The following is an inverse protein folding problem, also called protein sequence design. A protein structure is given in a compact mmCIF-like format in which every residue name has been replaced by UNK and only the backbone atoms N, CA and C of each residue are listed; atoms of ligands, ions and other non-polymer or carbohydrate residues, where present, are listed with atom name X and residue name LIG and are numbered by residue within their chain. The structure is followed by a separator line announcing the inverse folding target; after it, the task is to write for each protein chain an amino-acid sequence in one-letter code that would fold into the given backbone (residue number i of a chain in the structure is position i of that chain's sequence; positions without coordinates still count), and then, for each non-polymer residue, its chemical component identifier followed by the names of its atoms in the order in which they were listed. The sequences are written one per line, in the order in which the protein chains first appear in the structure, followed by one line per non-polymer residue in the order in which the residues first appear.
data_IF_129944181500
#
_entry.id   IF_129944181500
#
_cell.length_a   1.000
_cell.length_b   1.000
_cell.length_c   1.000
_cell.angle_alpha   90.00
_cell.angle_beta   90.00
_cell.angle_gamma   90.00
#
_symmetry.space_group_name_H-M   'P 1'
#
loop_
_entity.id
_entity.type
_entity.pdbx_description
1 polymer ?
#
# COMPACT_ATOMS: atom_id res chain seq x y z
N UNK A 1 -9.42 -10.93 -16.75
CA UNK A 1 -8.73 -10.09 -16.05
C UNK A 1 -6.85 -9.37 -16.61
N UNK A 2 -6.99 -8.58 -17.52
CA UNK A 2 -5.43 -8.50 -17.82
C UNK A 2 -4.62 -7.35 -17.32
N UNK A 3 -3.54 -7.82 -16.72
CA UNK A 3 -2.37 -6.79 -15.99
C UNK A 3 -1.40 -6.69 -16.44
N UNK A 4 -1.11 -5.32 -16.39
CA UNK A 4 0.03 -4.34 -16.81
C UNK A 4 0.87 -4.49 -15.32
N UNK A 5 2.42 -4.98 -15.84
CA UNK A 5 3.18 -5.01 -13.95
C UNK A 5 4.24 -3.89 -14.65
N UNK A 6 4.37 -3.03 -13.66
CA UNK A 6 5.97 -2.21 -13.31
C UNK A 6 6.71 -2.72 -12.65
N UNK A 7 7.92 -3.21 -12.84
CA UNK A 7 9.08 -3.31 -11.95
C UNK A 7 10.10 -2.65 -11.52
N UNK A 8 9.81 -1.44 -11.09
CA UNK A 8 10.86 -0.51 -10.62
C UNK A 8 12.43 -1.41 -10.66
N UNK A 9 13.27 -1.44 -11.48
CA UNK A 9 14.58 -2.03 -11.03
C UNK A 9 15.44 -0.79 -11.05
N UNK A 10 15.26 -1.40 -9.71
CA UNK A 10 17.02 -0.38 -8.58
C UNK A 10 17.92 -1.17 -9.33
N UNK A 11 18.52 -0.67 -10.16
CA UNK A 11 20.22 -1.17 -10.99
C UNK A 11 20.99 -0.72 -9.88
N UNK A 12 21.04 -1.51 -8.90
CA UNK A 12 22.19 -1.48 -8.03
C UNK A 12 23.38 -2.42 -9.11
N UNK A 13 24.47 -1.37 -10.11
CA UNK A 13 25.74 -1.92 -10.03
C UNK A 13 26.69 -2.19 -8.99
N UNK A 14 27.09 -3.94 -9.23
CA UNK A 14 27.27 -4.52 -8.30
C UNK A 14 28.89 -4.51 -9.06
N UNK A 15 29.78 -3.76 -8.71
CA UNK A 15 31.11 -3.97 -8.71
C UNK A 15 31.70 -5.58 -7.98
N UNK A 16 32.52 -5.98 -8.91
CA UNK A 16 32.93 -7.78 -8.58
C UNK A 16 34.10 -7.30 -7.17
N UNK A 17 34.02 -7.24 -6.30
CA UNK A 17 34.84 -7.72 -5.45
C UNK A 17 34.16 -7.32 -3.43
N UNK A 18 34.59 -8.23 -3.15
CA UNK A 18 34.99 -8.51 -1.44
C UNK A 18 33.73 -8.59 -0.77
N UNK A 19 32.99 -9.81 -0.10
CA UNK A 19 32.28 -9.75 0.73
C UNK A 19 33.10 -9.00 2.40
N UNK A 20 31.98 -7.92 2.81
CA UNK A 20 32.15 -7.82 4.25
C UNK A 20 30.36 -7.89 4.82
N UNK A 21 30.08 -8.69 5.76
CA UNK A 21 28.88 -8.87 6.82
C UNK A 21 27.63 -7.78 6.30
N UNK A 22 27.01 -8.15 5.76
CA UNK A 22 25.66 -6.81 5.86
C UNK A 22 25.33 -6.43 7.18
N UNK A 23 26.13 -5.29 7.88
CA UNK A 23 25.18 -4.60 8.78
C UNK A 23 23.98 -4.17 8.37
N UNK A 24 23.10 -5.42 8.96
CA UNK A 24 21.81 -4.66 9.18
C UNK A 24 21.69 -3.47 10.20
N UNK A 25 21.37 -2.40 9.46
CA UNK A 25 21.44 -0.93 9.63
C UNK A 25 20.50 -1.28 10.78
N UNK A 26 20.08 -1.50 12.31
CA UNK A 26 18.87 -1.56 12.99
C UNK A 26 18.46 -0.06 13.30
N UNK A 27 17.69 0.13 11.99
CA UNK A 27 16.31 1.45 12.47
C UNK A 27 16.07 1.05 13.57
N UNK A 28 16.21 1.78 14.52
CA UNK A 28 16.06 1.96 15.70
C UNK A 28 14.10 3.04 15.53
N UNK A 29 13.59 1.87 15.58
CA UNK A 29 12.25 2.86 14.90
C UNK A 29 11.62 3.59 16.34
N UNK A 30 10.91 4.97 15.76
CA UNK A 30 10.53 5.59 16.36
C UNK A 30 8.89 5.09 17.32
N UNK A 31 8.34 5.25 18.06
CA UNK A 31 7.45 4.60 18.64
C UNK A 31 6.45 5.64 18.49
N UNK A 32 6.31 6.87 18.78
CA UNK A 32 5.05 7.60 18.21
C UNK A 32 4.93 7.69 16.89
N UNK A 33 6.11 7.64 15.84
CA UNK A 33 5.78 7.65 14.55
C UNK A 33 5.23 6.30 14.21
N UNK A 34 5.70 5.26 14.57
CA UNK A 34 5.10 3.72 13.90
C UNK A 34 3.46 3.99 14.46
N UNK A 35 3.01 4.45 15.85
CA UNK A 35 1.86 4.34 16.57
C UNK A 35 0.98 4.98 15.52
N UNK A 36 1.24 6.43 15.10
CA UNK A 36 0.69 7.56 14.57
C UNK A 36 0.11 6.73 13.03
N UNK A 37 1.28 6.08 12.19
CA UNK A 37 0.94 4.91 11.10
C UNK A 37 -0.17 4.52 11.31
N UNK A 38 0.03 3.64 12.45
CA UNK A 38 -0.97 2.63 13.37
C UNK A 38 -2.15 2.74 13.65
N UNK A 39 -2.50 4.17 13.40
CA UNK A 39 -3.91 5.21 13.83
C UNK A 39 -4.34 5.23 12.21
N UNK A 40 -3.69 5.59 11.25
CA UNK A 40 -3.83 6.11 10.16
C UNK A 40 -4.26 5.05 8.81
N UNK A 41 -3.40 3.99 9.69
CA UNK A 41 -3.54 2.57 8.63
C UNK A 41 -5.51 1.78 9.55
N UNK A 42 -5.25 1.83 10.94
CA UNK A 42 -6.85 1.52 11.15
C UNK A 42 -7.97 2.44 10.92
N UNK A 43 -8.06 3.50 10.91
CA UNK A 43 -9.03 4.61 10.31
C UNK A 43 -9.18 4.49 8.99
N UNK A 44 -8.48 4.14 8.07
CA UNK A 44 -8.60 3.77 6.77
C UNK A 44 -9.30 2.39 6.35
N UNK A 45 -8.98 1.48 7.14
CA UNK A 45 -9.91 0.22 7.37
C UNK A 45 -11.50 0.09 7.68
N UNK A 46 -12.17 0.98 8.35
CA UNK A 46 -13.25 1.40 8.84
C UNK A 46 -13.75 2.03 8.82
N UNK A 47 -14.99 1.73 8.30
CA UNK A 47 -15.96 2.69 7.75
C UNK A 47 -16.83 3.71 9.02
N UNK A 48 -16.69 3.52 9.65
CA UNK A 48 -17.39 4.15 10.92
C UNK A 48 -16.53 5.23 11.86
N UNK A 49 -16.24 5.79 11.69
CA UNK A 49 -15.17 7.17 12.87
C UNK A 49 -15.49 6.10 14.37
N UNK A 50 -14.04 6.51 14.74
CA UNK A 50 -14.02 5.94 16.09
C UNK A 50 -13.50 6.66 17.11
N UNK A 51 -13.92 6.57 18.12
CA UNK A 51 -13.65 7.34 19.67
C UNK A 51 -12.49 6.52 19.93
N UNK A 52 -11.65 7.46 20.60
CA UNK A 52 -10.07 7.58 21.65
C UNK A 52 -10.45 6.26 22.36
N UNK A 53 -10.93 5.43 23.03
CA UNK A 53 -10.95 4.43 23.75
C UNK A 53 -10.84 2.96 23.17
N UNK A 54 -11.34 2.95 21.49
CA UNK A 54 -11.61 2.14 20.85
C UNK A 54 -10.50 2.17 20.01
N UNK A 55 -10.28 3.46 19.71
CA UNK A 55 -8.20 3.46 18.82
C UNK A 55 -7.47 2.32 19.53
N UNK A 56 -7.23 3.23 20.93
CA UNK A 56 -6.44 2.81 22.34
C UNK A 56 -6.22 0.85 22.19
N UNK A 57 -7.99 0.56 22.30
CA UNK A 57 -8.00 -0.80 22.72
C UNK A 57 -7.61 -1.67 21.23
N UNK A 58 -8.05 -1.20 19.86
CA UNK A 58 -7.73 -2.06 18.83
C UNK A 58 -5.71 -1.75 18.64
N UNK A 59 -5.04 -1.05 19.14
CA UNK A 59 -3.86 -1.03 18.61
C UNK A 59 -3.01 -1.12 20.08
N UNK A 60 -3.68 -1.16 21.32
CA UNK A 60 -3.01 -2.04 22.57
C UNK A 60 -1.88 -0.64 22.94
N UNK A 61 -2.55 0.46 22.78
CA UNK A 61 -2.14 1.82 23.72
C UNK A 61 -2.60 1.95 24.87
N UNK A 62 -1.83 3.02 25.52
CA UNK A 62 -2.41 3.69 26.33
C UNK A 62 -3.57 4.84 25.86
N UNK A 63 -4.66 5.30 26.48
CA UNK A 63 -5.81 6.07 26.08
C UNK A 63 -4.89 7.83 26.00
N UNK A 64 -4.29 7.90 27.23
CA UNK A 64 -3.45 9.22 26.98
C UNK A 64 -2.62 9.17 26.03
N UNK A 65 -1.85 8.48 25.26
CA UNK A 65 -0.99 8.34 24.71
C UNK A 65 -1.58 8.64 22.86
N UNK A 66 -2.32 7.63 23.16
CA UNK A 66 -3.41 7.84 21.80
C UNK A 66 -4.19 9.22 21.49
N UNK A 67 -4.17 9.57 22.57
CA UNK A 67 -4.88 11.15 22.79
C UNK A 67 -3.46 12.21 21.97
N UNK A 68 -2.63 12.13 22.49
CA UNK A 68 -1.43 13.06 21.88
C UNK A 68 -1.34 12.50 20.87
N UNK A 69 -1.26 11.89 20.28
CA UNK A 69 -0.93 11.46 18.78
C UNK A 69 -2.09 11.79 17.85
N UNK A 70 -3.22 11.52 18.55
CA UNK A 70 -4.59 11.80 17.55
C UNK A 70 -4.56 13.67 17.42
N UNK A 71 -4.29 14.50 18.41
CA UNK A 71 -4.40 15.87 18.55
C UNK A 71 -3.04 15.80 17.47
N UNK A 72 -2.02 15.72 17.44
CA UNK A 72 -1.04 16.29 16.53
C UNK A 72 -1.41 15.70 15.07
N UNK A 73 -2.15 14.77 14.84
CA UNK A 73 -2.83 13.91 13.43
C UNK A 73 -4.13 14.76 12.55
N UNK A 74 -4.80 15.49 14.19
CA UNK A 74 -5.50 16.77 13.74
C UNK A 74 -5.34 17.82 13.49
N UNK A 75 -4.23 18.36 13.82
CA UNK A 75 -3.54 19.65 13.62
C UNK A 75 -2.63 19.68 12.30
N UNK A 76 -2.64 18.23 11.79
CA UNK A 76 -1.71 17.84 10.33
C UNK A 76 -2.77 17.84 9.32
N UNK A 77 -4.21 17.86 9.65
CA UNK A 77 -5.18 17.46 9.21
C UNK A 77 -5.20 16.46 8.21
N UNK A 78 -4.49 14.95 8.94
CA UNK A 78 -4.55 13.73 8.16
C UNK A 78 -5.20 13.33 9.14
N UNK A 79 -5.83 13.61 10.01
CA UNK A 79 -7.24 12.73 10.39
C UNK A 79 -8.85 14.01 11.01
N UNK A 80 -9.41 13.77 11.03
CA UNK A 80 -10.73 14.90 11.67
C UNK A 80 -11.53 14.37 12.79
N UNK A 81 -11.66 15.05 13.32
CA UNK A 81 -12.73 15.02 14.84
C UNK A 81 -13.85 15.38 14.69
N UNK A 82 -15.15 14.92 14.83
CA UNK A 82 -16.32 15.42 14.96
C UNK A 82 -16.30 15.74 17.00
N UNK A 83 -16.63 17.16 16.10
CA UNK A 83 -17.07 18.26 17.54
C UNK A 83 -17.69 17.61 18.76
N UNK A 84 -19.59 17.39 17.98
CA UNK A 84 -20.06 16.77 18.52
C UNK A 84 -19.92 15.44 19.64
N UNK A 85 -19.34 14.16 18.66
CA UNK A 85 -19.29 12.83 18.84
C UNK A 85 -17.93 12.61 19.67
N UNK A 86 -17.16 13.27 19.75
CA UNK A 86 -15.49 13.28 19.73
C UNK A 86 -15.28 11.35 18.80
N UNK A 87 -15.40 11.72 17.47
CA UNK A 87 -14.92 10.60 16.87
C UNK A 87 -13.95 10.86 15.70
N UNK A 88 -13.37 9.98 15.54
CA UNK A 88 -11.85 10.29 14.33
C UNK A 88 -12.46 10.04 13.69
N UNK A 89 -11.97 10.30 11.98
CA UNK A 89 -12.02 9.47 10.93
C UNK A 89 -10.51 10.03 10.57
N UNK A 90 -10.21 9.71 9.21
CA UNK A 90 -8.99 10.16 8.08
C UNK A 90 -9.61 11.66 7.48
N UNK A 91 -8.74 11.92 7.40
CA UNK A 91 -8.62 13.70 6.96
C UNK A 91 -8.59 14.14 6.31
N UNK A 92 -8.68 15.57 5.34
CA UNK A 92 -8.42 15.67 3.89
C UNK A 92 -7.08 15.82 3.39
N UNK A 93 -6.47 16.09 4.38
CA UNK A 93 -4.95 15.94 4.33
C UNK A 93 -4.29 14.66 3.49
N UNK A 94 -4.80 13.44 3.97
CA UNK A 94 -4.42 12.70 3.58
C UNK A 94 -4.26 12.22 2.03
N UNK A 95 -5.25 12.92 1.42
CA UNK A 95 -5.48 12.98 -0.23
C UNK A 95 -4.68 13.82 -0.74
N UNK A 96 -3.97 15.05 -0.01
CA UNK A 96 -2.67 15.77 -0.57
C UNK A 96 -1.35 14.79 -0.71
N UNK A 97 -1.89 13.97 0.08
CA UNK A 97 0.20 12.73 0.33
C UNK A 97 -0.14 11.98 -0.97
N UNK A 98 -1.48 11.70 -0.74
CA UNK A 98 -1.98 10.10 -1.52
C UNK A 98 -1.77 11.31 -3.16
N UNK A 99 -1.86 12.56 -3.72
CA UNK A 99 -1.99 12.99 -4.90
C UNK A 99 -0.04 13.31 -5.35
N UNK A 100 0.39 13.64 -4.45
CA UNK A 100 1.59 14.02 -4.53
C UNK A 100 2.80 13.10 -5.12
N UNK A 101 2.51 11.60 -3.98
CA UNK A 101 2.83 10.69 -4.18
C UNK A 101 2.41 9.81 -5.31
N UNK A 102 1.55 9.94 -6.09
CA UNK A 102 0.58 9.25 -7.51
C UNK A 102 2.10 10.17 -8.48
N UNK A 103 1.71 12.08 -8.67
CA UNK A 103 2.55 12.72 -9.43
C UNK A 103 3.95 12.73 -9.27
N UNK A 104 4.65 12.08 -8.36
CA UNK A 104 6.15 11.86 -7.75
C UNK A 104 6.65 10.33 -9.04
N UNK A 105 5.32 9.26 -9.29
CA UNK A 105 5.53 7.96 -9.50
C UNK A 105 4.88 8.32 -11.16
N UNK A 106 5.94 8.07 -12.27
CA UNK A 106 5.55 8.40 -13.48
C UNK A 106 4.64 7.35 -14.49
N UNK A 107 4.38 5.67 -13.70
CA UNK A 107 4.26 4.74 -13.63
C UNK A 107 2.66 5.00 -13.98
N UNK A 108 2.03 5.14 -12.90
CA UNK A 108 0.62 4.74 -13.48
C UNK A 108 0.17 5.99 -14.84
N UNK A 109 0.79 7.15 -14.78
CA UNK A 109 0.41 7.81 -16.10
C UNK A 109 0.76 7.69 -17.57
N UNK A 110 1.80 6.55 -17.60
CA UNK A 110 2.48 6.10 -18.65
C UNK A 110 1.60 4.76 -18.95
N UNK A 111 1.01 3.97 -18.08
CA UNK A 111 0.56 2.80 -18.17
C UNK A 111 -1.05 3.02 -18.60
N UNK A 112 -1.54 4.07 -17.70
CA UNK A 112 -3.12 4.30 -18.12
C UNK A 112 -3.63 3.86 -19.55
N UNK A 113 -2.90 4.79 -20.16
CA UNK A 113 -3.74 4.22 -22.05
C UNK A 113 -3.29 2.71 -22.63
N UNK A 114 -3.15 2.19 -22.18
CA UNK A 114 -2.83 0.80 -22.19
C UNK A 114 -3.51 -0.08 -21.85
N UNK A 115 -4.21 0.40 -20.27
CA UNK A 115 -5.26 -0.08 -19.35
C UNK A 115 -6.61 -0.17 -19.98
N UNK A 116 -6.72 1.46 -20.87
CA UNK A 116 -7.63 1.86 -21.06
C UNK A 116 -8.20 1.05 -22.18
N UNK A 117 -7.41 0.62 -22.95
CA UNK A 117 -7.18 0.23 -24.55
C UNK A 117 -7.68 -0.97 -24.13
N UNK A 118 -6.86 -1.53 -23.22
CA UNK A 118 -7.53 -3.61 -23.01
C UNK A 118 -8.66 -3.61 -22.55
N UNK A 119 -9.37 -2.35 -21.19
CA UNK A 119 -10.53 -2.36 -20.61
C UNK A 119 -11.38 -2.47 -21.89
N UNK A 120 -11.16 -1.25 -23.05
CA UNK A 120 -12.19 -0.87 -24.21
C UNK A 120 -12.20 -2.17 -24.65
N UNK A 121 -11.24 -2.39 -25.24
CA UNK A 121 -11.38 -3.79 -25.98
C UNK A 121 -11.65 -5.28 -25.89
N UNK A 122 -11.32 -5.27 -24.06
CA UNK A 122 -11.64 -6.75 -24.21
C UNK A 122 -13.19 -6.84 -23.20
N UNK A 123 -13.63 -5.65 -22.51
CA UNK A 123 -14.35 -5.96 -21.60
C UNK A 123 -13.91 -5.96 -20.58
N UNK A 124 -12.86 -5.86 -20.36
CA UNK A 124 -12.51 -6.55 -18.83
C UNK A 124 -11.47 -5.12 -18.10
N UNK A 125 -12.14 -5.27 -16.52
CA UNK A 125 -10.96 -4.34 -15.40
C UNK A 125 -9.79 -4.82 -15.71
N UNK A 126 -8.93 -3.57 -16.21
CA UNK A 126 -7.30 -3.27 -16.40
C UNK A 126 -6.48 -2.98 -15.25
N UNK A 127 -6.06 -3.34 -14.24
CA UNK A 127 -5.03 -2.81 -12.99
C UNK A 127 -3.39 -2.50 -13.52
N UNK A 128 -3.08 -1.73 -12.90
CA UNK A 128 -2.05 -1.17 -12.72
C UNK A 128 -1.44 -1.54 -11.21
N UNK A 129 -0.07 -2.37 -11.13
CA UNK A 129 0.64 -2.56 -9.48
C UNK A 129 1.62 -2.34 -9.45
N UNK A 130 2.30 -1.69 -8.26
CA UNK A 130 3.59 -1.79 -7.73
C UNK A 130 3.32 -2.74 -6.75
N UNK A 131 4.56 -3.37 -6.65
CA UNK A 131 4.80 -4.49 -5.77
C UNK A 131 5.85 -3.77 -4.84
N UNK A 132 5.62 -4.12 -3.73
CA UNK A 132 6.45 -3.61 -2.64
C UNK A 132 7.44 -4.39 -2.05
N UNK A 133 8.72 -3.92 -1.17
CA UNK A 133 9.32 -4.77 -0.53
C UNK A 133 8.80 -5.89 0.63
N UNK A 134 7.93 -5.29 1.00
CA UNK A 134 7.09 -6.27 1.87
C UNK A 134 5.66 -7.42 1.51
N UNK A 135 6.12 -7.96 -0.43
CA UNK A 135 5.53 -8.48 -0.95
C UNK A 135 4.05 -8.68 -1.08
N UNK A 136 3.53 -6.97 -0.80
CA UNK A 136 2.43 -6.56 -1.26
C UNK A 136 2.54 -6.21 -2.65
N UNK A 137 0.94 -6.11 -3.34
CA UNK A 137 0.72 -5.25 -4.19
C UNK A 137 -0.12 -3.93 -4.18
N UNK A 138 -0.04 -2.88 -4.74
CA UNK A 138 -0.81 -1.86 -4.33
C UNK A 138 -1.14 -1.70 -5.57
N UNK A 139 -2.38 -1.43 -5.71
CA UNK A 139 -3.08 -0.79 -7.24
C UNK A 139 -2.64 0.38 -7.12
N UNK A 140 -2.13 1.07 -8.24
CA UNK A 140 -1.69 2.31 -8.62
C UNK A 140 -2.26 2.88 -9.93
N UNK A 141 -2.54 1.94 -10.47
CA UNK A 141 -3.67 2.78 -11.75
C UNK A 141 -4.73 1.59 -12.19
N UNK A 142 -5.97 2.14 -12.83
CA UNK A 142 -6.96 1.57 -13.24
C UNK A 142 -7.80 1.99 -14.56
N UNK A 143 -8.38 0.99 -15.18
CA UNK A 143 -9.34 1.25 -16.12
C UNK A 143 -10.45 -0.16 -15.37
N UNK A 144 -11.71 0.69 -15.74
CA UNK A 144 -13.12 0.04 -15.44
C UNK A 144 -13.35 -0.83 -16.97
N UNK A 145 -14.09 -2.02 -16.96
CA UNK A 145 -15.08 -2.18 -17.97
C UNK A 145 -16.37 -1.60 -17.56
N UNK A 146 -17.21 -1.45 -18.45
CA UNK A 146 -18.68 -0.93 -18.28
C UNK A 146 -19.60 -2.55 -18.27
N UNK A 147 -19.00 -3.49 -18.18
CA UNK A 147 -19.51 -4.62 -18.08
C UNK A 147 -20.24 -4.46 -16.60
N UNK A 148 -21.45 -5.67 -16.38
CA UNK A 148 -22.29 -5.75 -14.94
C UNK A 148 -21.23 -6.18 -13.94
N UNK A 149 -20.33 -7.26 -14.08
CA UNK A 149 -19.59 -8.06 -13.16
C UNK A 149 -18.11 -7.31 -13.00
N UNK A 150 -18.05 -6.55 -12.07
CA UNK A 150 -16.64 -5.89 -11.69
C UNK A 150 -16.28 -6.25 -10.72
N UNK A 151 -14.96 -6.43 -10.90
CA UNK A 151 -13.63 -6.66 -9.63
C UNK A 151 -13.95 -5.22 -8.83
N UNK A 152 -13.84 -5.49 -7.75
CA UNK A 152 -13.65 -4.54 -6.41
C UNK A 152 -12.80 -4.75 -6.04
N UNK A 153 -11.97 -2.95 -6.84
CA UNK A 153 -10.41 -3.27 -6.53
C UNK A 153 -10.52 -1.20 -6.65
N UNK A 154 -10.12 -0.48 -5.92
CA UNK A 154 -9.85 0.43 -6.48
C UNK A 154 -8.02 0.95 -6.08
N UNK A 155 -7.22 1.88 -6.79
CA UNK A 155 -6.26 2.62 -6.60
C UNK A 155 -6.27 3.28 -4.90
N UNK A 156 -5.02 2.56 -4.99
CA UNK A 156 -4.78 2.38 -2.95
C UNK A 156 -4.92 0.73 -2.62
N UNK A 157 -5.90 -0.08 -3.19
CA UNK A 157 -5.98 -1.16 -2.79
C UNK A 157 -4.86 -2.42 -2.90
N UNK A 158 -4.98 -3.11 -1.35
CA UNK A 158 -3.41 -3.48 -1.06
C UNK A 158 -3.90 -5.56 -1.24
N UNK A 159 -3.11 -6.11 -1.89
CA UNK A 159 -3.10 -7.06 -2.08
C UNK A 159 -2.08 -8.15 -1.63
N UNK A 160 -1.93 -9.44 -0.95
CA UNK A 160 -0.80 -10.32 -0.38
C UNK A 160 -0.76 -10.81 -2.69
N UNK A 161 0.70 -10.57 -2.56
CA UNK A 161 1.85 -10.68 -3.89
C UNK A 161 1.65 -12.03 -4.27
N UNK A 162 1.79 -12.85 -3.21
CA UNK A 162 2.11 -14.34 -3.43
C UNK A 162 0.73 -15.09 -3.86
N UNK A 163 -0.69 -14.81 -3.05
CA UNK A 163 -1.72 -15.32 -3.42
C UNK A 163 -2.36 -14.92 -4.44
N UNK A 164 -1.71 -14.22 -5.42
CA UNK A 164 -2.45 -13.57 -6.30
C UNK A 164 -1.51 -14.16 -7.66
N UNK A 165 -2.50 -14.82 -9.10
CA UNK A 165 -2.07 -14.61 -10.57
C UNK A 165 -0.66 -13.92 -10.67
N UNK A 166 -0.28 -12.26 -10.23
CA UNK A 166 0.18 -11.54 -10.64
C UNK A 166 1.33 -11.44 -9.75
N UNK A 167 1.32 -12.66 -8.34
CA UNK A 167 2.50 -12.10 -7.46
C UNK A 167 3.35 -13.75 -8.25
N UNK A 168 2.29 -14.63 -8.41
CA UNK A 168 3.05 -16.41 -9.94
C UNK A 168 3.82 -15.55 -10.18
N UNK A 169 3.81 -14.03 -11.07
CA UNK A 169 4.01 -13.86 -12.26
C UNK A 169 5.22 -13.10 -11.85
N UNK A 170 5.27 -12.38 -10.93
CA UNK A 170 6.30 -11.65 -10.45
C UNK A 170 7.39 -12.48 -10.09
N UNK A 171 6.80 -13.26 -8.96
CA UNK A 171 8.06 -14.46 -8.76
C UNK A 171 8.94 -15.11 -9.70
N UNK A 172 7.92 -15.82 -10.59
CA UNK A 172 8.40 -16.08 -11.94
C UNK A 172 9.40 -15.29 -13.04
N UNK A 173 9.36 -13.81 -13.16
CA UNK A 173 9.93 -13.61 -13.61
C UNK A 173 11.00 -12.06 -13.32
N UNK A 174 10.94 -12.02 -12.04
CA UNK A 174 11.14 -10.95 -11.21
C UNK A 174 12.89 -11.52 -10.78
N UNK A 175 13.51 -12.01 -11.17
CA UNK A 175 14.35 -12.31 -11.04
C UNK A 175 15.38 -13.18 -9.89
N UNK A 176 14.63 -13.70 -9.00
CA UNK A 176 14.55 -14.01 -7.70
C UNK A 176 14.83 -15.60 -7.93
N UNK A 177 15.83 -16.29 -6.50
CA UNK A 177 16.48 -17.66 -7.10
C UNK A 177 14.90 -18.82 -7.10
N UNK A 178 15.04 -20.07 -7.85
CA UNK A 178 13.89 -21.05 -7.78
C UNK A 178 13.67 -21.44 -6.13
N UNK A 179 14.95 -21.78 -5.72
CA UNK A 179 15.09 -22.27 -4.22
C UNK A 179 14.00 -21.67 -3.38
N UNK A 180 14.16 -19.92 -3.73
CA UNK A 180 13.88 -19.20 -2.33
C UNK A 180 11.89 -19.26 -2.79
N UNK A 181 11.86 -19.21 -4.22
CA UNK A 181 10.48 -19.10 -4.46
C UNK A 181 9.64 -19.82 -4.07
N UNK A 182 10.47 -21.59 -4.46
CA UNK A 182 9.72 -22.97 -3.50
C UNK A 182 9.44 -22.29 -2.08
N UNK A 183 10.55 -22.26 -1.33
CA UNK A 183 10.50 -22.26 0.23
C UNK A 183 8.91 -21.20 0.24
N UNK A 184 8.95 -19.92 -0.25
CA UNK A 184 7.73 -19.13 -0.06
C UNK A 184 6.88 -19.61 -0.54
N UNK A 185 6.56 -20.18 -1.51
CA UNK A 185 5.52 -21.06 -1.93
C UNK A 185 5.00 -22.00 -1.41
N UNK A 186 5.80 -23.07 -0.68
CA UNK A 186 5.65 -23.98 0.34
C UNK A 186 4.78 -23.76 1.96
N UNK A 187 4.86 -22.48 2.12
CA UNK A 187 3.97 -21.62 3.41
C UNK A 187 2.81 -20.81 3.53
N UNK A 188 2.61 -20.61 2.52
CA UNK A 188 1.08 -20.56 1.36
C UNK A 188 -0.01 -22.03 1.88
#
# INVERSE_FOLDING_TARGET
MIMMMHMTKLTIKRSPGTTPGQATVRTRAVPAVSRAIAILRLLGKVKEPMGVNAIAQALDLIPSTCLHILRTLVEEKLISVDGDTKRYRLGMGVLTLARSAREANAFPSTVQSGLDRLSSKWGVTAIGVDVTDQEQMVVVALSRSNLPFRLHVDVGSVFPALLSATGRLVAAFGGQPMPELKRRFQKL
#
